data_IF_922657558089
#
_entry.id   IF_922657558089
#
_cell.length_a   1.000
_cell.length_b   1.000
_cell.length_c   1.000
_cell.angle_alpha   90.00
_cell.angle_beta   90.00
_cell.angle_gamma   90.00
#
_symmetry.space_group_name_H-M   'P 1'
#
loop_
_entity.id
_entity.type
_entity.pdbx_description
1 polymer ?
#
# COMPACT_ATOMS: atom_id res chain seq x y z
N UNK A 1 -20.27 9.56 -1.88
CA UNK A 1 -19.73 9.28 -1.58
C UNK A 1 -19.21 8.63 -0.62
N UNK A 2 -19.32 8.68 -0.96
CA UNK A 2 -18.96 8.06 -0.48
C UNK A 2 -18.32 7.44 -0.47
N UNK A 3 -17.62 7.79 -0.35
CA UNK A 3 -17.33 7.25 -0.26
C UNK A 3 -16.40 7.01 -0.17
N UNK A 4 -15.85 7.97 -0.71
CA UNK A 4 -15.76 6.93 -0.81
C UNK A 4 -14.14 6.74 -0.32
N UNK A 5 -12.84 6.52 0.72
CA UNK A 5 -12.03 6.03 0.50
C UNK A 5 -10.93 5.08 -0.33
N UNK A 6 -10.41 5.09 -0.82
CA UNK A 6 -9.50 3.80 -1.45
C UNK A 6 -8.25 3.65 -0.93
N UNK A 7 -8.10 2.51 0.03
CA UNK A 7 -6.79 2.46 0.26
C UNK A 7 -5.63 1.98 -0.75
N UNK A 8 -4.85 2.57 -0.99
CA UNK A 8 -3.97 1.90 -2.29
C UNK A 8 -2.66 2.09 -1.17
N UNK A 9 -2.07 0.44 -1.22
CA UNK A 9 -0.91 -0.07 -0.37
C UNK A 9 0.17 -0.39 -1.12
N UNK A 10 1.32 0.26 -0.98
CA UNK A 10 3.09 0.34 -1.96
C UNK A 10 3.60 -0.77 -1.04
N UNK A 11 4.25 -1.78 -2.05
CA UNK A 11 4.63 -3.05 -1.06
C UNK A 11 6.18 -2.64 -1.28
N UNK A 12 7.13 -2.99 -0.60
CA UNK A 12 8.35 -3.05 -0.76
C UNK A 12 8.95 -4.26 -1.05
N UNK A 13 9.23 -4.63 -2.63
CA UNK A 13 9.23 -5.62 -3.48
C UNK A 13 10.27 -6.70 -3.21
N UNK A 14 11.23 -6.48 -1.81
CA UNK A 14 12.34 -6.94 -1.73
C UNK A 14 12.31 -8.08 -1.36
N UNK A 15 11.53 -8.19 -0.42
CA UNK A 15 11.47 -9.15 0.50
C UNK A 15 10.94 -10.55 -0.22
N UNK A 16 10.30 -10.74 -0.52
CA UNK A 16 8.97 -11.61 -1.19
C UNK A 16 9.81 -12.35 -2.81
N UNK A 17 10.34 -11.30 -3.45
CA UNK A 17 11.39 -12.24 -4.82
C UNK A 17 11.12 -13.40 -4.52
N UNK A 18 12.28 -13.76 -3.48
CA UNK A 18 13.19 -15.04 -3.33
C UNK A 18 11.90 -16.42 -2.92
N UNK A 19 11.23 -16.09 -1.26
CA UNK A 19 10.53 -17.19 -0.74
C UNK A 19 9.69 -17.34 -0.99
N UNK A 20 8.33 -17.08 -1.50
CA UNK A 20 7.23 -17.30 -1.79
C UNK A 20 7.10 -18.14 -2.94
N UNK A 21 8.10 -17.80 -3.89
CA UNK A 21 8.00 -19.02 -4.72
C UNK A 21 7.36 -19.93 -4.70
N UNK A 22 8.50 -20.66 -3.80
CA UNK A 22 8.55 -21.92 -3.06
C UNK A 22 6.60 -22.02 -2.14
N UNK A 23 6.13 -22.92 -2.27
CA UNK A 23 4.80 -23.22 -1.83
C UNK A 23 4.63 -23.46 -0.49
N UNK A 24 5.45 -23.91 0.04
CA UNK A 24 6.13 -24.40 1.41
C UNK A 24 6.08 -23.18 2.42
N UNK A 25 6.70 -22.06 1.47
CA UNK A 25 6.74 -20.56 2.25
C UNK A 25 5.51 -19.69 2.33
N UNK A 26 5.71 -19.64 3.52
CA UNK A 26 4.33 -18.13 3.91
C UNK A 26 5.37 -16.82 3.86
N UNK A 27 4.49 -16.48 3.07
CA UNK A 27 4.92 -14.58 3.41
C UNK A 27 4.87 -14.00 4.54
N UNK A 28 6.26 -13.54 4.81
CA UNK A 28 5.20 -12.11 6.14
C UNK A 28 4.86 -11.43 6.02
N UNK A 29 3.62 -10.84 6.08
CA UNK A 29 3.25 -9.75 6.70
C UNK A 29 3.16 -9.36 8.03
N UNK A 30 3.34 -8.05 8.72
CA UNK A 30 2.81 -7.41 9.75
C UNK A 30 1.99 -7.72 9.98
N UNK A 31 1.51 -8.38 11.35
CA UNK A 31 0.06 -8.48 11.65
C UNK A 31 -0.93 -7.32 11.87
N UNK A 32 -0.31 -6.04 12.38
CA UNK A 32 -1.37 -4.78 12.28
C UNK A 32 -1.64 -4.80 11.28
N UNK A 33 -0.79 -5.05 9.57
CA UNK A 33 -1.44 -4.33 8.25
C UNK A 33 -2.32 -5.47 8.17
N UNK A 34 -2.17 -6.59 8.28
CA UNK A 34 -3.39 -7.95 8.08
C UNK A 34 -4.37 -7.35 8.32
N UNK A 35 -4.62 -7.39 9.82
CA UNK A 35 -5.46 -7.08 10.77
C UNK A 35 -6.64 -5.96 10.51
N UNK A 36 -5.20 -4.57 9.93
CA UNK A 36 -6.13 -3.23 9.77
C UNK A 36 -6.84 -3.79 8.11
N UNK A 37 -6.41 -4.41 7.39
CA UNK A 37 -6.65 -4.64 6.08
C UNK A 37 -7.79 -4.92 6.13
N UNK A 38 -8.13 -6.37 7.00
CA UNK A 38 -9.43 -6.96 7.17
C UNK A 38 -10.43 -6.18 7.43
N UNK A 39 -9.79 -5.35 8.49
CA UNK A 39 -10.90 -4.39 8.97
C UNK A 39 -11.28 -3.68 8.01
N UNK A 40 -10.50 -2.83 7.12
CA UNK A 40 -11.20 -1.55 6.30
C UNK A 40 -12.18 -2.44 4.79
N UNK A 41 -11.63 -3.95 4.51
CA UNK A 41 -12.46 -4.74 3.80
C UNK A 41 -13.88 -4.78 4.11
N UNK A 42 -13.84 -5.38 5.43
CA UNK A 42 -14.99 -5.32 6.25
C UNK A 42 -16.20 -4.25 6.05
N UNK A 43 -15.39 -2.62 6.64
CA UNK A 43 -16.48 -1.52 6.24
C UNK A 43 -16.47 -1.23 4.71
N UNK A 44 -16.15 -1.81 3.40
CA UNK A 44 -16.89 -2.00 2.31
C UNK A 44 -15.53 -0.90 2.01
N UNK A 45 -14.12 -0.68 2.52
CA UNK A 45 -13.74 0.22 1.94
C UNK A 45 -12.74 -0.71 0.60
N UNK A 46 -12.66 -0.12 -0.60
CA UNK A 46 -11.72 -0.67 -1.73
C UNK A 46 -10.70 -0.81 -1.45
N UNK A 47 -9.72 -2.04 -1.52
CA UNK A 47 -8.26 -1.89 -1.55
C UNK A 47 -7.60 -2.61 -2.75
N UNK A 48 -6.63 -1.74 -2.74
CA UNK A 48 -5.50 -2.03 -3.73
C UNK A 48 -4.35 -2.14 -3.53
N UNK A 49 -3.58 -2.39 -4.44
CA UNK A 49 -2.06 -2.59 -3.74
C UNK A 49 -1.02 -2.32 -5.26
N UNK A 50 -0.06 -1.34 -5.14
CA UNK A 50 0.83 -0.89 -6.32
C UNK A 50 2.05 -1.55 -5.93
N UNK A 51 2.46 -2.31 -6.37
CA UNK A 51 4.45 -2.97 -6.11
C UNK A 51 5.24 -2.97 -7.31
N UNK A 52 6.31 -3.01 -7.32
CA UNK A 52 7.63 -3.35 -8.24
C UNK A 52 7.47 -4.87 -8.80
N UNK A 53 6.70 -5.56 -8.17
CA UNK A 53 6.71 -7.19 -8.09
C UNK A 53 5.46 -7.08 -9.52
N UNK A 54 5.35 -7.85 -10.26
CA UNK A 54 4.31 -8.45 -10.96
C UNK A 54 3.30 -9.23 -10.51
N UNK A 55 1.98 -8.83 -11.20
CA UNK A 55 0.66 -9.10 -10.56
C UNK A 55 1.00 -10.28 -9.87
N UNK A 56 1.26 -11.33 -10.40
CA UNK A 56 1.22 -13.03 -10.55
C UNK A 56 1.96 -12.81 -9.16
N UNK A 57 2.74 -12.17 -9.30
CA UNK A 57 3.90 -12.22 -7.82
C UNK A 57 3.50 -11.63 -6.49
N UNK A 58 2.44 -10.88 -6.59
CA UNK A 58 1.44 -10.11 -5.89
C UNK A 58 0.87 -10.73 -4.71
N UNK A 59 -0.41 -11.49 -6.08
CA UNK A 59 -0.94 -12.44 -5.46
C UNK A 59 -0.43 -13.62 -4.86
N UNK A 60 0.84 -14.01 -5.09
CA UNK A 60 1.61 -15.36 -4.76
C UNK A 60 1.78 -14.99 -2.85
N UNK A 61 2.17 -13.36 -3.41
CA UNK A 61 2.51 -13.18 -1.92
C UNK A 61 1.50 -13.18 -1.04
N UNK A 62 0.48 -12.77 -0.61
CA UNK A 62 -1.00 -12.38 -0.72
C UNK A 62 -1.66 -13.66 -0.14
N UNK A 63 -1.47 -14.38 -0.92
CA UNK A 63 -2.32 -15.81 -1.27
C UNK A 63 -1.43 -16.97 -0.36
N UNK A 64 -0.27 -16.40 -0.11
CA UNK A 64 0.30 -17.65 0.86
C UNK A 64 1.28 -17.02 1.91
N UNK A 65 0.31 -15.86 2.86
CA UNK A 65 0.96 -15.31 3.42
C UNK A 65 0.67 -15.69 4.99
N UNK A 66 1.31 -15.57 5.84
CA UNK A 66 1.39 -16.33 7.38
C UNK A 66 -0.09 -15.56 7.63
N UNK A 67 -0.88 -14.56 7.43
CA UNK A 67 -1.86 -14.73 7.70
C UNK A 67 -2.85 -15.21 6.65
N UNK A 68 -2.84 -15.76 6.13
CA UNK A 68 -3.42 -16.70 5.39
C UNK A 68 -3.80 -16.17 3.93
N UNK A 69 -4.65 -16.52 3.17
CA UNK A 69 -5.12 -16.27 1.52
C UNK A 69 -5.88 -14.45 1.86
N UNK A 70 -4.87 -13.66 1.77
CA UNK A 70 -5.56 -12.09 1.41
C UNK A 70 -6.20 -11.83 0.56
N UNK A 71 -5.86 -12.44 -0.56
CA UNK A 71 -5.63 -12.11 -1.91
C UNK A 71 -7.80 -11.67 -2.19
N UNK A 72 -8.90 -12.03 -1.67
CA UNK A 72 -9.88 -11.59 -1.59
C UNK A 72 -9.99 -10.23 -1.08
N UNK A 73 -8.96 -9.42 -0.16
CA UNK A 73 -9.14 -8.26 0.24
C UNK A 73 -9.24 -6.98 -0.51
N UNK A 74 -8.56 -7.58 -1.76
CA UNK A 74 -7.91 -6.27 -2.67
C UNK A 74 -9.20 -6.24 -3.82
N UNK A 75 -9.54 -4.96 -4.11
CA UNK A 75 -9.90 -5.13 -5.30
C UNK A 75 -9.41 -5.01 -6.88
N UNK A 76 -7.99 -4.39 -6.59
CA UNK A 76 -7.23 -4.58 -7.63
C UNK A 76 -5.82 -4.30 -7.49
N UNK A 77 -4.74 -5.15 -8.73
CA UNK A 77 -3.53 -5.20 -8.03
C UNK A 77 -2.91 -4.16 -9.52
N UNK A 78 -2.02 -3.35 -8.96
CA UNK A 78 -1.23 -2.55 -9.84
C UNK A 78 0.54 -2.71 -9.54
N UNK A 79 1.09 -3.09 -10.96
CA UNK A 79 2.66 -2.61 -11.37
C UNK A 79 2.99 -2.07 -11.80
N UNK A 80 4.06 -2.24 -12.28
CA UNK A 80 5.07 -1.16 -13.50
C UNK A 80 4.67 -0.73 -14.60
N UNK A 81 3.61 -1.60 -14.84
CA UNK A 81 3.21 -1.47 -15.96
C UNK A 81 2.55 -0.20 -16.20
N UNK A 82 1.59 0.37 -15.06
CA UNK A 82 1.57 1.66 -15.05
C UNK A 82 2.20 2.81 -14.97
N UNK A 83 3.74 2.52 -14.62
CA UNK A 83 4.74 3.54 -14.50
C UNK A 83 5.44 3.40 -13.26
N UNK A 84 6.51 3.90 -13.17
CA UNK A 84 7.36 3.95 -12.10
C UNK A 84 6.71 4.58 -10.95
N UNK A 85 7.01 4.09 -9.74
CA UNK A 85 6.65 4.51 -8.30
C UNK A 85 7.13 5.70 -8.21
N UNK A 86 7.98 6.10 -8.28
CA UNK A 86 8.28 7.82 -8.03
C UNK A 86 7.94 9.05 -8.99
N UNK A 87 6.62 8.44 -10.16
CA UNK A 87 6.36 8.93 -11.43
C UNK A 87 5.02 9.67 -10.97
N UNK A 88 4.63 11.19 -11.06
CA UNK A 88 3.22 11.59 -10.64
C UNK A 88 2.39 10.74 -11.86
N UNK A 89 2.60 10.24 -12.22
CA UNK A 89 1.51 9.85 -14.11
C UNK A 89 1.47 9.00 -13.75
N UNK A 90 1.90 7.75 -13.13
CA UNK A 90 1.95 6.39 -12.57
C UNK A 90 0.52 6.85 -11.66
N UNK A 91 0.57 7.14 -10.62
CA UNK A 91 -0.67 7.57 -9.56
C UNK A 91 -1.62 8.14 -10.09
N UNK A 92 -1.27 9.08 -11.30
CA UNK A 92 -3.08 9.64 -12.33
C UNK A 92 -3.65 8.59 -12.67
N UNK A 93 -3.19 7.27 -13.62
CA UNK A 93 -3.35 6.47 -14.15
C UNK A 93 -4.04 5.63 -13.27
N UNK A 94 -3.43 5.32 -11.99
CA UNK A 94 -4.35 4.18 -11.40
C UNK A 94 -5.28 5.20 -10.82
N UNK A 95 -5.89 6.54 -10.50
CA UNK A 95 -6.70 6.55 -10.02
C UNK A 95 -7.32 6.78 -11.26
N UNK A 96 -7.19 6.90 -12.36
CA UNK A 96 -8.15 6.56 -13.80
C UNK A 96 -8.43 5.72 -14.17
N UNK A 97 -7.76 4.35 -13.50
CA UNK A 97 -7.85 2.99 -13.70
C UNK A 97 -9.03 2.54 -12.52
N UNK A 98 -8.78 2.99 -11.67
CA UNK A 98 -9.89 2.72 -10.27
C UNK A 98 -11.29 3.70 -10.46
N UNK A 99 -11.20 4.64 -11.01
CA UNK A 99 -12.44 5.52 -11.18
C UNK A 99 -12.90 6.43 -10.30
N UNK A 100 -11.73 6.63 -8.86
CA UNK A 100 -11.50 7.50 -7.46
C UNK A 100 -11.11 9.02 -8.04
N UNK A 101 -11.08 9.75 -8.08
CA UNK A 101 -10.81 10.90 -7.89
C UNK A 101 -9.07 11.11 -6.50
N UNK A 102 -8.37 11.72 -7.43
CA UNK A 102 -7.12 11.26 -6.45
C UNK A 102 -7.51 11.75 -4.91
N UNK A 103 -8.03 12.82 -4.55
CA UNK A 103 -7.89 12.95 -2.96
C UNK A 103 -8.59 12.14 -2.56
N UNK A 104 -9.35 11.03 -2.83
CA UNK A 104 -10.48 10.01 -2.55
C UNK A 104 -9.65 8.73 -2.43
N UNK A 105 -8.32 8.74 -2.71
CA UNK A 105 -6.78 7.63 -2.64
C UNK A 105 -6.04 7.95 -1.49
N UNK A 106 -5.95 7.07 -0.90
CA UNK A 106 -5.38 7.01 0.06
C UNK A 106 -3.89 5.95 0.15
N UNK A 107 -2.75 6.86 -0.03
CA UNK A 107 -1.90 5.66 -0.18
C UNK A 107 -0.52 5.79 0.51
N UNK A 108 -0.36 4.64 0.83
CA UNK A 108 0.51 4.33 1.88
C UNK A 108 1.95 3.53 1.96
N UNK A 109 3.03 4.31 1.60
CA UNK A 109 4.20 3.88 1.63
C UNK A 109 5.16 4.12 2.43
N UNK A 110 6.59 3.33 2.80
CA UNK A 110 7.49 3.48 3.50
C UNK A 110 8.71 4.12 3.08
N UNK A 111 8.47 5.12 1.63
CA UNK A 111 9.30 5.42 0.90
C UNK A 111 8.37 6.78 0.41
N UNK A 112 9.23 7.79 0.97
CA UNK A 112 9.14 9.20 0.72
C UNK A 112 9.23 9.24 -1.12
N UNK A 113 9.58 9.45 -1.70
CA UNK A 113 9.74 9.53 -2.82
C UNK A 113 8.97 9.54 -3.54
N UNK A 114 8.24 8.21 -3.08
CA UNK A 114 7.04 7.64 -3.82
C UNK A 114 5.39 8.51 -3.30
N UNK A 115 5.57 8.63 -2.03
CA UNK A 115 4.37 9.12 -1.55
C UNK A 115 4.37 10.85 -2.07
N UNK A 116 5.85 11.63 -2.06
CA UNK A 116 5.54 12.77 -2.95
C UNK A 116 5.17 12.87 -3.89
N UNK A 117 5.39 11.71 -4.69
CA UNK A 117 5.12 11.39 -6.42
C UNK A 117 3.16 11.33 -6.37
N UNK A 118 2.72 10.69 -5.51
CA UNK A 118 1.34 10.51 -5.01
C UNK A 118 0.39 11.87 -4.82
N UNK A 119 1.70 12.06 -3.59
CA UNK A 119 0.60 13.83 -3.55
C UNK A 119 0.44 15.04 -4.36
N UNK A 120 1.09 14.57 -5.30
CA UNK A 120 1.58 15.73 -6.91
C UNK A 120 0.11 15.39 -7.49
N UNK A 121 -0.46 14.60 -7.69
CA UNK A 121 -1.44 14.21 -8.01
C UNK A 121 -2.93 14.39 -7.13
N UNK A 122 -2.61 14.77 -6.06
CA UNK A 122 -3.92 15.32 -5.46
C UNK A 122 -4.21 13.90 -4.10
N UNK A 123 -3.48 12.68 -4.26
CA UNK A 123 -3.55 11.82 -3.41
C UNK A 123 -3.40 12.44 -1.98
N UNK A 124 -4.25 11.78 -0.89
CA UNK A 124 -3.92 11.64 0.53
C UNK A 124 -2.26 10.37 0.77
N UNK A 125 -1.61 11.08 1.81
CA UNK A 125 -0.66 9.86 1.71
C UNK A 125 -0.37 9.94 3.18
N UNK A 126 -0.01 8.62 3.62
CA UNK A 126 0.49 8.44 4.77
C UNK A 126 2.05 7.56 4.29
N UNK A 127 2.90 8.49 5.51
CA UNK A 127 4.32 7.19 5.83
C UNK A 127 4.42 6.17 6.94
N UNK A 128 4.34 5.03 6.43
CA UNK A 128 4.48 3.61 6.97
C UNK A 128 6.16 3.78 7.78
N UNK A 129 6.23 3.95 8.63
CA UNK A 129 7.54 4.32 9.18
C UNK A 129 7.59 3.10 10.79
N UNK A 130 8.28 1.96 10.45
CA UNK A 130 8.10 1.29 11.02
C UNK A 130 9.74 0.88 11.63
N UNK A 131 9.79 0.60 13.12
CA UNK A 131 10.94 0.91 13.61
C UNK A 131 11.74 -0.28 13.56
N UNK A 132 11.16 -1.44 13.43
CA UNK A 132 12.06 -2.54 12.43
C UNK A 132 12.04 -2.39 11.23
N UNK A 133 12.07 -1.62 10.54
CA UNK A 133 12.72 -1.08 9.03
C UNK A 133 13.63 0.07 9.45
N UNK A 134 13.24 1.00 10.25
CA UNK A 134 13.44 2.17 9.94
C UNK A 134 14.15 2.83 11.75
N UNK A 135 15.02 2.06 12.17
CA UNK A 135 15.18 2.18 13.55
C UNK A 135 14.95 3.62 13.81
N UNK A 136 15.58 4.65 12.99
CA UNK A 136 15.25 6.34 13.00
C UNK A 136 14.45 6.82 12.57
N UNK A 137 12.99 7.09 13.04
CA UNK A 137 12.01 7.07 12.60
C UNK A 137 11.98 8.20 11.58
N UNK A 138 11.06 8.57 10.77
CA UNK A 138 11.54 9.80 9.61
C UNK A 138 10.23 10.94 9.96
N UNK A 139 10.61 12.23 10.46
CA UNK A 139 9.65 13.42 10.73
C UNK A 139 10.12 14.39 10.31
N UNK A 140 8.88 15.38 10.47
CA UNK A 140 10.21 16.63 9.64
C UNK A 140 10.20 16.64 8.48
N UNK A 141 11.62 17.16 8.44
CA UNK A 141 11.80 17.10 7.17
C UNK A 141 12.19 16.14 6.12
N UNK A 142 12.57 14.79 7.15
CA UNK A 142 12.54 14.20 6.75
C UNK A 142 11.62 12.88 5.74
N UNK A 143 10.50 13.27 6.38
CA UNK A 143 9.08 12.84 6.29
C UNK A 143 8.39 13.64 4.67
N UNK A 144 8.92 14.69 4.70
CA UNK A 144 8.40 15.61 3.41
C UNK A 144 7.21 16.34 3.60
N UNK A 145 6.60 15.87 5.20
CA UNK A 145 5.40 16.78 5.27
C UNK A 145 4.30 15.71 5.25
N UNK A 146 4.65 14.32 4.97
CA UNK A 146 3.69 13.12 4.99
C UNK A 146 3.20 12.89 6.50
N UNK A 147 1.70 12.66 6.38
CA UNK A 147 1.23 12.28 7.92
C UNK A 147 2.44 10.66 8.30
N UNK A 148 2.43 10.46 9.00
CA UNK A 148 3.45 9.73 9.87
C UNK A 148 3.46 8.65 10.80
N UNK A 149 3.13 7.36 10.58
CA UNK A 149 2.48 6.55 11.74
C UNK A 149 3.48 5.39 11.45
N UNK A 150 3.96 4.55 13.11
CA UNK A 150 4.41 3.83 12.89
C UNK A 150 3.95 2.29 12.97
N UNK A 151 2.85 1.90 12.77
CA UNK A 151 2.03 0.87 12.51
C UNK A 151 0.46 1.30 11.78
N UNK A 152 -0.02 0.77 11.04
CA UNK A 152 -1.37 0.33 10.64
C UNK A 152 -2.20 0.60 11.30
N UNK A 153 -2.22 -0.06 12.81
CA UNK A 153 -3.10 0.78 13.43
C UNK A 153 -3.19 2.07 13.80
N UNK A 154 -2.25 2.98 13.76
CA UNK A 154 -2.28 4.59 13.97
C UNK A 154 -3.38 5.13 12.34
N UNK A 155 -3.72 4.78 11.32
CA UNK A 155 -4.46 4.93 10.70
C UNK A 155 -5.88 5.01 10.64
N UNK A 156 -5.97 6.23 10.64
CA UNK A 156 -7.76 5.98 10.56
C UNK A 156 -8.38 6.95 9.16
N UNK A 157 -9.28 6.09 8.49
CA UNK A 157 -9.95 6.80 8.03
C UNK A 157 -11.35 7.48 7.79
N UNK A 158 -11.09 8.72 7.39
CA UNK A 158 -12.66 9.50 7.52
C UNK A 158 -14.09 8.88 6.69
N UNK A 159 -14.36 8.13 7.63
CA UNK A 159 -15.07 7.09 6.68
C UNK A 159 -16.59 7.17 7.29
#
# INVERSE_FOLDING_TARGET
QDSKHTALKALQGLVWEAGYRNADFAAPIYPDAAQTLQRWHALGVPLYVYSSGSVPAQKLFFGHSDAGDLTGLFSGWFDTAVGGKREPDSYAGIAESIGVRPHGILFLSDVVEELDAARLTGMQTVLVDRLADYPEPRHGDAAHGHTHVASFLEIELPL
#
